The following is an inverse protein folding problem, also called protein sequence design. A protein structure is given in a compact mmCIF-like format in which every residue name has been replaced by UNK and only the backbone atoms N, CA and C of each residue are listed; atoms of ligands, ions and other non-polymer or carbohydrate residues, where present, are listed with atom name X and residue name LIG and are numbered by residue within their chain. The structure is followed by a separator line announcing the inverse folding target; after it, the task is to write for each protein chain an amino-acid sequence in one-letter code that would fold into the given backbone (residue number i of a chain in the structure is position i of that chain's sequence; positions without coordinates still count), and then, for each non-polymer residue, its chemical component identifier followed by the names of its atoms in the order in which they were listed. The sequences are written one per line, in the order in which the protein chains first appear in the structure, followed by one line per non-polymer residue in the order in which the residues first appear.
data_IF_727548379245
#
_entry.id   IF_727548379245
#
_cell.length_a   1.000
_cell.length_b   1.000
_cell.length_c   1.000
_cell.angle_alpha   90.00
_cell.angle_beta   90.00
_cell.angle_gamma   90.00
#
_symmetry.space_group_name_H-M   'P 1'
#
loop_
_entity.id
_entity.type
_entity.pdbx_description
1 polymer ?
#
# COMPACT_ATOMS: atom_id res chain seq x y z
N UNK A 1 -12.79 3.02 -12.18
CA UNK A 1 -12.48 2.00 -11.47
C UNK A 1 -13.31 0.38 -12.14
N UNK A 2 -12.29 0.04 -12.75
CA UNK A 2 -12.95 -1.90 -13.05
C UNK A 2 -12.72 -2.85 -12.28
N UNK A 3 -13.64 -3.27 -12.00
CA UNK A 3 -13.55 -4.55 -11.25
C UNK A 3 -13.37 -5.86 -12.38
N UNK A 4 -12.26 -6.41 -12.15
CA UNK A 4 -12.55 -8.23 -12.79
C UNK A 4 -12.23 -9.09 -11.44
N UNK A 5 -13.22 -10.07 -11.89
CA UNK A 5 -14.02 -10.79 -10.37
C UNK A 5 -12.96 -11.92 -10.46
N UNK A 6 -11.69 -11.77 -10.36
CA UNK A 6 -10.41 -12.87 -9.96
C UNK A 6 -9.07 -12.34 -9.61
N UNK A 7 -9.34 -12.20 -7.77
CA UNK A 7 -8.32 -11.37 -7.13
C UNK A 7 -8.36 -10.00 -7.89
N UNK A 8 -8.84 -8.87 -6.24
CA UNK A 8 -8.36 -8.20 -6.59
C UNK A 8 -7.15 -7.15 -6.49
N UNK A 9 -6.44 -7.61 -7.85
CA UNK A 9 -5.38 -6.88 -8.05
C UNK A 9 -5.24 -5.73 -8.55
N UNK A 10 -4.95 -4.32 -7.32
CA UNK A 10 -4.81 -2.95 -7.55
C UNK A 10 -4.07 -3.07 -8.90
N UNK A 11 -4.43 -1.99 -9.84
CA UNK A 11 -3.32 -1.66 -10.92
C UNK A 11 -2.30 -1.38 -10.36
N UNK A 12 -1.14 -2.52 -10.34
CA UNK A 12 0.40 -2.19 -10.21
C UNK A 12 0.71 -1.06 -10.74
N UNK A 13 1.08 -0.51 -9.63
CA UNK A 13 1.69 1.38 -10.02
C UNK A 13 3.28 0.61 -10.41
N UNK A 14 3.61 0.86 -11.95
CA UNK A 14 4.74 0.28 -12.37
C UNK A 14 5.92 1.20 -11.55
N UNK A 15 6.78 0.60 -10.61
CA UNK A 15 7.56 1.40 -9.55
C UNK A 15 7.95 2.66 -10.18
N UNK A 16 7.39 3.55 -9.50
CA UNK A 16 9.14 4.17 -8.72
C UNK A 16 8.23 5.02 -7.47
N UNK A 17 9.34 4.99 -6.45
CA UNK A 17 9.07 6.17 -5.13
C UNK A 17 9.12 7.27 -5.86
N UNK A 18 8.19 7.66 -5.79
CA UNK A 18 7.17 9.20 -5.67
C UNK A 18 6.48 9.66 -5.04
N UNK A 19 6.18 10.47 -3.96
CA UNK A 19 5.46 11.60 -3.26
C UNK A 19 4.32 12.03 -4.10
N UNK A 20 3.75 11.17 -4.92
CA UNK A 20 2.53 12.22 -5.89
C UNK A 20 2.07 11.10 -6.97
N UNK A 21 0.76 10.75 -7.31
CA UNK A 21 -0.23 10.08 -7.87
C UNK A 21 0.11 10.86 -9.16
N UNK A 22 1.47 10.20 -10.04
CA UNK A 22 1.32 10.88 -11.22
C UNK A 22 1.11 9.99 -12.11
N UNK A 23 -0.22 9.84 -12.33
CA UNK A 23 -1.38 9.56 -13.12
C UNK A 23 -1.91 10.13 -14.38
N UNK A 24 -1.96 10.19 -15.52
CA UNK A 24 -2.69 10.57 -16.27
C UNK A 24 -4.15 11.13 -15.45
N UNK A 25 -4.80 12.33 -16.18
CA UNK A 25 -5.86 13.16 -14.52
C UNK A 25 -7.06 11.87 -14.67
N UNK A 26 -6.80 11.35 -15.85
CA UNK A 26 -8.35 10.07 -15.55
C UNK A 26 -8.02 9.46 -14.87
N UNK A 27 -7.05 8.46 -14.63
CA UNK A 27 -6.58 7.28 -13.75
C UNK A 27 -6.15 7.88 -12.35
N UNK A 28 -5.88 9.27 -11.74
CA UNK A 28 -5.28 9.46 -10.26
C UNK A 28 -6.08 8.76 -9.83
N UNK A 29 -5.71 7.77 -8.45
CA UNK A 29 -6.69 7.66 -7.50
C UNK A 29 -7.09 8.74 -6.63
N UNK A 30 -8.73 9.07 -6.08
CA UNK A 30 -8.81 10.12 -4.99
C UNK A 30 -9.08 9.46 -3.54
N UNK A 31 -8.44 10.42 -2.85
CA UNK A 31 -9.02 10.02 -1.44
C UNK A 31 -10.29 9.75 -1.12
N UNK A 32 -10.64 8.45 -0.48
CA UNK A 32 -12.58 8.31 -0.86
C UNK A 32 -13.05 9.61 0.49
N UNK A 33 -12.00 10.54 1.68
CA UNK A 33 -12.75 11.63 2.21
C UNK A 33 -13.23 12.60 1.47
N UNK A 34 -12.22 12.85 0.37
CA UNK A 34 -12.51 14.60 -0.20
C UNK A 34 -11.66 13.83 -1.68
N UNK A 35 -12.50 13.98 -2.59
CA UNK A 35 -12.63 13.35 -4.18
C UNK A 35 -11.31 14.91 -4.52
N UNK A 36 -11.61 16.04 -4.16
CA UNK A 36 -10.07 17.03 -4.06
C UNK A 36 -8.63 16.54 -3.88
N UNK A 37 -9.05 15.56 -2.89
CA UNK A 37 -6.93 15.49 -1.96
C UNK A 37 -7.06 14.11 -2.99
N UNK A 38 -5.32 13.96 -2.35
CA UNK A 38 -4.61 12.96 -2.51
C UNK A 38 -4.79 12.03 -1.73
N UNK A 39 -4.86 10.12 -2.57
CA UNK A 39 -4.87 9.30 -1.62
C UNK A 39 -3.43 9.21 -1.05
N UNK A 40 -2.40 9.35 -1.55
CA UNK A 40 -1.18 9.10 -1.20
C UNK A 40 -0.68 8.19 -1.92
N UNK A 41 0.72 7.92 -2.19
CA UNK A 41 1.59 6.87 -2.61
C UNK A 41 2.60 6.02 -1.99
N UNK A 42 3.36 5.14 -2.64
CA UNK A 42 2.45 4.15 -3.49
C UNK A 42 1.62 3.43 -3.60
N UNK A 43 1.20 2.93 -1.85
CA UNK A 43 -0.06 2.00 -1.88
C UNK A 43 -1.16 2.97 -1.90
N UNK A 44 -1.60 4.19 -2.43
CA UNK A 44 -2.67 4.89 -2.18
C UNK A 44 -4.01 4.17 -2.69
N UNK A 45 -3.77 3.34 -3.98
CA UNK A 45 -5.01 2.96 -4.14
C UNK A 45 -5.26 1.75 -3.25
N UNK A 46 -4.29 0.81 -2.43
CA UNK A 46 -5.40 0.13 -1.13
C UNK A 46 -5.45 0.76 -0.03
N UNK A 47 -4.73 1.97 0.10
CA UNK A 47 -5.24 3.07 1.47
C UNK A 47 -6.63 3.28 0.67
N UNK A 48 -7.28 3.58 -0.76
CA UNK A 48 -8.72 4.52 -0.86
C UNK A 48 -9.51 3.68 -0.71
N UNK A 49 -9.26 2.23 -1.29
CA UNK A 49 -10.50 1.29 -1.39
C UNK A 49 -10.53 0.78 0.42
N UNK A 50 -9.61 0.50 1.52
CA UNK A 50 -9.90 0.31 2.67
C UNK A 50 -10.62 1.50 3.10
N UNK A 51 -10.18 2.57 3.44
CA UNK A 51 -10.85 3.90 3.42
C UNK A 51 -12.46 3.84 3.01
N UNK A 52 -12.72 3.60 1.73
CA UNK A 52 -13.96 3.37 1.13
C UNK A 52 -14.30 2.20 1.74
N UNK A 53 -13.83 1.64 2.44
CA UNK A 53 -14.99 0.15 2.84
C UNK A 53 -14.92 -0.58 2.02
N UNK A 54 -14.58 -0.95 0.92
CA UNK A 54 -14.46 -1.68 -0.72
C UNK A 54 -13.89 -3.03 0.09
N UNK A 55 -13.00 -2.94 0.78
CA UNK A 55 -11.52 -4.01 1.47
C UNK A 55 -11.88 -3.82 2.86
N UNK A 56 -11.73 -5.50 3.45
CA UNK A 56 -11.25 -5.30 5.36
C UNK A 56 -9.78 -5.05 5.61
N UNK A 57 -8.56 -5.60 4.97
CA UNK A 57 -7.03 -5.73 4.67
C UNK A 57 -6.55 -5.47 3.29
N UNK A 58 -5.36 -5.27 3.44
CA UNK A 58 -4.53 -4.67 2.17
C UNK A 58 -3.00 -5.08 2.44
N UNK A 59 -2.38 -4.96 1.37
CA UNK A 59 -0.95 -5.41 1.62
C UNK A 59 0.18 -3.72 0.50
N UNK A 60 0.49 -3.18 1.03
CA UNK A 60 1.38 -2.83 0.62
C UNK A 60 3.02 -2.96 0.72
N UNK A 61 3.84 -1.62 0.09
CA UNK A 61 5.09 -1.39 0.90
C UNK A 61 5.48 -0.24 1.04
N UNK A 62 6.48 -0.14 1.59
CA UNK A 62 6.79 0.82 2.27
C UNK A 62 8.30 0.62 2.67
N UNK A 63 9.25 1.88 1.64
CA UNK A 63 10.82 1.91 1.74
C UNK A 63 10.88 3.59 2.13
N UNK A 64 9.58 4.40 2.10
CA UNK A 64 10.27 5.83 2.12
C UNK A 64 8.89 6.32 2.95
N UNK A 65 7.80 5.37 3.52
CA UNK A 65 6.55 5.87 3.95
C UNK A 65 5.76 5.41 2.89
N UNK A 66 5.97 4.56 1.78
CA UNK A 66 4.87 4.48 0.82
C UNK A 66 3.75 3.99 1.30
N UNK A 67 3.82 2.81 2.13
CA UNK A 67 2.34 2.05 3.00
C UNK A 67 1.91 3.53 4.00
N UNK A 68 2.45 3.99 5.02
CA UNK A 68 2.23 4.80 6.46
C UNK A 68 1.70 5.86 5.65
N UNK A 69 2.44 6.59 4.54
CA UNK A 69 1.71 8.32 4.12
C UNK A 69 0.59 7.99 3.60
N UNK A 70 -0.25 6.87 2.70
CA UNK A 70 -1.36 7.01 2.46
C UNK A 70 -2.19 6.35 2.95
N UNK A 71 -2.23 5.51 4.46
CA UNK A 71 -3.19 5.51 4.85
C UNK A 71 -2.87 6.27 6.02
N UNK A 72 -2.31 7.38 6.51
CA UNK A 72 -2.51 8.44 7.20
C UNK A 72 -3.58 9.31 6.33
N UNK A 73 -3.51 9.23 4.86
CA UNK A 73 -4.09 10.43 3.99
C UNK A 73 -5.63 9.90 3.95
N UNK A 74 -5.55 8.36 4.02
CA UNK A 74 -7.18 7.69 3.74
C UNK A 74 -7.86 6.78 5.32
N UNK A 75 -7.22 7.66 6.20
CA UNK A 75 -7.43 7.42 7.35
C UNK A 75 -7.50 5.50 8.23
N UNK A 76 -6.50 5.23 7.55
CA UNK A 76 -6.78 3.39 7.92
C UNK A 76 -5.35 3.25 8.86
N UNK A 77 -4.91 2.30 9.17
CA UNK A 77 -3.55 1.77 9.67
C UNK A 77 -2.72 1.60 8.86
N UNK A 78 -1.63 1.49 8.81
CA UNK A 78 -0.22 1.09 8.03
C UNK A 78 0.76 0.96 9.30
N UNK A 79 0.94 -0.22 8.95
CA UNK A 79 2.38 -0.60 9.92
C UNK A 79 3.87 -1.46 8.82
N UNK A 80 4.63 -0.73 9.55
CA UNK A 80 5.86 -0.93 8.63
C UNK A 80 6.74 -1.75 9.42
N UNK A 81 6.79 -2.81 9.56
CA UNK A 81 7.29 -4.01 10.67
C UNK A 81 8.96 -3.53 10.20
N UNK A 82 9.97 -4.10 11.01
CA UNK A 82 11.46 -4.80 10.85
C UNK A 82 11.39 -5.20 9.77
N UNK A 83 12.58 -4.81 8.81
CA UNK A 83 12.85 -5.32 7.48
C UNK A 83 13.80 -7.32 8.55
N UNK A 84 12.97 -7.64 6.99
CA UNK A 84 13.34 -9.43 7.18
C UNK A 84 12.06 -10.22 8.43
N UNK A 85 11.29 -9.53 9.01
CA UNK A 85 9.97 -9.81 9.07
C UNK A 85 8.77 -10.77 8.13
N UNK A 86 8.36 -9.98 7.16
CA UNK A 86 7.91 -10.68 6.31
C UNK A 86 8.53 -10.52 5.02
N UNK A 87 8.45 -11.78 4.20
CA UNK A 87 9.30 -12.62 3.35
C UNK A 87 8.76 -11.29 2.00
N UNK A 88 9.87 -10.71 1.43
CA UNK A 88 9.91 -9.52 0.35
C UNK A 88 10.08 -10.54 -1.41
N UNK A 89 10.16 -11.36 -1.30
CA UNK A 89 10.02 -12.65 -1.93
C UNK A 89 8.96 -12.72 -3.19
N UNK A 90 9.33 -12.13 -4.42
CA UNK A 90 8.27 -12.26 -5.41
C UNK A 90 7.98 -10.77 -5.42
N UNK A 91 7.93 -9.92 -4.47
CA UNK A 91 7.47 -8.29 -4.97
C UNK A 91 8.57 -7.61 -5.23
N UNK A 92 7.93 -6.74 -6.56
CA UNK A 92 8.50 -5.49 -7.15
C UNK A 92 8.62 -4.28 -6.68
N UNK A 93 9.27 -3.43 -7.34
CA UNK A 93 10.89 -3.59 -7.91
C UNK A 93 11.89 -4.42 -7.25
N UNK A 94 12.32 -5.51 -8.37
CA UNK A 94 13.78 -5.74 -7.82
C UNK A 94 14.83 -5.00 -7.72
N UNK A 95 15.25 -4.67 -7.04
CA UNK A 95 16.78 -4.14 -7.39
C UNK A 95 17.74 -4.74 -7.16
N UNK A 96 19.25 -4.58 -7.86
CA UNK A 96 20.55 -5.16 -7.32
C UNK A 96 21.06 -4.85 -6.39
N UNK A 97 20.67 -3.91 -5.59
CA UNK A 97 21.41 -3.47 -4.31
C UNK A 97 21.02 -4.10 -2.86
N UNK A 98 22.14 -4.54 -2.69
CA UNK A 98 21.67 -5.36 -1.05
C UNK A 98 21.61 -5.03 -0.25
N UNK A 99 21.63 -3.80 -0.03
CA UNK A 99 20.70 -2.26 0.73
C UNK A 99 18.89 -2.91 0.65
N UNK A 100 18.75 -2.92 -0.32
CA UNK A 100 17.19 -2.89 -1.11
C UNK A 100 16.24 -3.50 -0.08
N UNK A 101 16.76 -4.29 -0.07
CA UNK A 101 16.39 -5.50 1.52
C UNK A 101 15.85 -5.33 2.34
N UNK A 102 16.81 -4.76 3.27
CA UNK A 102 16.91 -3.98 4.28
C UNK A 102 15.94 -2.83 4.35
N UNK A 103 15.54 -1.35 3.16
CA UNK A 103 14.31 -0.85 3.53
C UNK A 103 13.14 -0.87 2.44
N UNK A 104 12.86 -2.58 1.70
CA UNK A 104 11.60 -2.44 1.33
C UNK A 104 10.79 -3.93 2.38
N UNK A 105 10.17 -2.90 3.00
CA UNK A 105 9.09 -4.17 4.00
C UNK A 105 7.63 -4.43 3.41
N UNK A 106 6.89 -5.53 2.76
CA UNK A 106 5.65 -5.22 3.14
C UNK A 106 4.99 -4.99 4.13
N UNK A 107 3.94 -4.05 4.23
CA UNK A 107 3.40 -3.30 4.86
C UNK A 107 2.04 -3.74 5.07
N UNK A 108 1.74 -4.39 6.60
CA UNK A 108 -0.03 -4.80 6.32
C UNK A 108 -0.76 -3.71 6.51
N UNK A 109 -1.57 -3.43 5.94
CA UNK A 109 -2.45 -2.38 6.22
C UNK A 109 -4.75 -2.41 6.61
N UNK A 110 -5.31 -2.02 7.31
CA UNK A 110 -6.26 -2.71 7.54
C UNK A 110 -6.87 -1.28 8.34
N UNK A 111 -8.43 -1.07 8.19
CA UNK A 111 -9.38 -0.10 8.96
C UNK A 111 -9.55 -0.36 10.30
N UNK A 112 -8.71 -1.23 11.04
CA UNK A 112 -8.61 -1.35 12.29
C UNK A 112 -7.25 -2.25 13.17
N UNK A 113 -6.78 -1.22 13.25
CA UNK A 113 -5.79 -1.38 14.31
C UNK A 113 -5.10 -3.24 15.00
N UNK A 114 -6.10 -3.74 15.24
CA UNK A 114 -6.08 -4.92 16.30
C UNK A 114 -5.65 -6.11 15.04
N UNK A 115 -6.16 -5.55 13.46
CA UNK A 115 -6.11 -6.38 12.57
C UNK A 115 -4.51 -6.97 12.61
N UNK A 116 -3.51 -5.64 12.62
CA UNK A 116 -2.34 -5.26 12.34
C UNK A 116 -1.15 -6.00 12.74
N UNK A 117 -1.42 -6.79 14.13
CA UNK A 117 -0.57 -8.29 14.53
C UNK A 117 -1.01 -9.29 14.07
N UNK A 118 -2.63 -9.57 13.45
CA UNK A 118 -2.54 -10.66 13.22
C UNK A 118 -2.35 -11.16 11.77
N UNK A 119 -2.57 -9.62 10.75
CA UNK A 119 -1.85 -10.16 9.45
C UNK A 119 -0.21 -10.12 9.87
N UNK A 120 0.38 -9.69 10.55
CA UNK A 120 1.49 -9.69 10.92
C UNK A 120 2.38 -11.57 11.29
N UNK A 121 1.49 -12.16 12.01
CA UNK A 121 1.69 -13.52 12.59
C UNK A 121 1.31 -14.54 11.12
N UNK A 122 0.05 -14.30 10.12
CA UNK A 122 0.17 -14.85 9.10
C UNK A 122 1.15 -14.51 7.90
N UNK A 123 1.50 -13.39 7.67
CA UNK A 123 2.33 -13.02 6.72
C UNK A 123 4.04 -12.99 7.12
N UNK A 124 4.49 -13.61 8.00
CA UNK A 124 5.86 -13.84 8.54
C UNK A 124 5.91 -15.45 8.35
#
# INVERSE_FOLDING_TARGET
VSWSHSNCRLKYSRTVLFLGNLQPQNWITKNPYDVQRTAGGSSGGECALLGAGASVIGLGSDVVGSGRLPAHFCGVFGHKPSSHIISNEGHMPISSDEEWHDFLVVAPLSTHAVDLPIMLTAAA
#
